data_IF_923328481918
#
_entry.id   IF_923328481918
#
_cell.length_a   1.000
_cell.length_b   1.000
_cell.length_c   1.000
_cell.angle_alpha   90.00
_cell.angle_beta   90.00
_cell.angle_gamma   90.00
#
_symmetry.space_group_name_H-M   'P 1'
#
loop_
_entity.id
_entity.type
_entity.pdbx_description
1 polymer ?
#
# COMPACT_ATOMS: atom_id res chain seq x y z
N UNK A 1 17.70 0.10 16.05
CA UNK A 1 18.47 -0.26 14.76
C UNK A 1 17.45 0.40 13.85
N UNK A 2 17.94 1.41 12.74
CA UNK A 2 17.52 2.47 12.14
C UNK A 2 17.79 1.36 10.68
N UNK A 3 16.99 0.23 10.07
CA UNK A 3 17.05 -0.18 9.21
C UNK A 3 16.90 0.26 7.84
N UNK A 4 18.39 0.68 7.48
CA UNK A 4 18.41 1.98 6.32
C UNK A 4 17.60 1.49 4.80
N UNK A 5 17.44 0.45 4.62
CA UNK A 5 16.71 -0.54 3.50
C UNK A 5 14.93 -0.41 3.57
N UNK A 6 14.45 -0.21 4.45
CA UNK A 6 12.97 0.25 4.64
C UNK A 6 12.57 0.91 5.38
N UNK A 7 12.49 2.93 4.73
CA UNK A 7 11.73 3.65 6.11
C UNK A 7 11.01 2.97 6.77
N UNK A 8 10.81 3.29 8.12
CA UNK A 8 9.67 2.83 8.91
C UNK A 8 7.61 3.08 8.28
N UNK A 9 8.20 4.71 7.46
CA UNK A 9 6.83 5.12 6.94
C UNK A 9 6.56 4.35 5.89
N UNK A 10 7.20 3.91 5.07
CA UNK A 10 6.86 3.21 4.14
C UNK A 10 6.04 1.61 4.47
N UNK A 11 6.75 0.84 5.52
CA UNK A 11 6.55 -0.35 6.20
C UNK A 11 4.76 -0.03 7.08
N UNK A 12 4.68 1.41 7.72
CA UNK A 12 3.36 1.21 8.25
C UNK A 12 2.23 1.71 7.59
N UNK A 13 2.81 2.39 5.80
CA UNK A 13 2.16 2.43 4.87
C UNK A 13 1.49 1.40 4.25
N UNK A 14 2.55 0.71 3.95
CA UNK A 14 2.22 -1.02 2.91
C UNK A 14 0.96 -1.74 4.09
N UNK A 15 1.62 -1.89 5.88
CA UNK A 15 0.64 -2.61 6.31
C UNK A 15 -0.92 -2.22 6.62
N UNK A 16 -0.57 -0.89 6.14
CA UNK A 16 -2.20 0.09 6.54
C UNK A 16 -2.97 -0.44 5.07
N UNK A 17 -2.31 -0.43 4.30
CA UNK A 17 -3.07 -0.80 2.74
C UNK A 17 -3.28 -2.07 2.30
N UNK A 18 -2.54 -3.11 3.16
CA UNK A 18 -2.64 -4.40 3.09
C UNK A 18 -4.58 -4.83 4.20
N UNK A 19 -3.70 -4.09 5.52
CA UNK A 19 -5.26 -4.25 6.35
C UNK A 19 -6.56 -3.87 5.71
N UNK A 20 -6.46 -3.05 5.11
CA UNK A 20 -7.48 -2.09 4.35
C UNK A 20 -7.71 -2.49 3.37
N UNK A 21 -7.13 -3.36 2.25
CA UNK A 21 -7.95 -3.91 1.14
C UNK A 21 -8.52 -5.39 1.74
N UNK A 22 -7.82 -6.19 2.72
CA UNK A 22 -8.35 -7.26 3.12
C UNK A 22 -9.43 -7.22 3.70
N UNK A 23 -9.75 -6.01 4.20
CA UNK A 23 -11.02 -5.89 5.46
C UNK A 23 -11.99 -5.55 4.53
N UNK A 24 -11.79 -4.70 3.43
CA UNK A 24 -12.67 -4.45 2.00
C UNK A 24 -13.11 -5.63 1.11
N UNK A 25 -12.04 -6.41 1.00
CA UNK A 25 -12.45 -7.72 0.46
C UNK A 25 -13.58 -8.88 0.85
N UNK A 26 -13.17 -8.92 2.54
CA UNK A 26 -13.66 -9.63 3.27
C UNK A 26 -15.19 -8.72 3.29
N UNK A 27 -15.44 -7.87 3.73
CA UNK A 27 -16.76 -7.00 3.50
C UNK A 27 -17.53 -7.20 2.07
N UNK A 28 -16.48 -7.16 0.97
CA UNK A 28 -17.25 -7.66 -0.27
C UNK A 28 -17.86 -8.50 -0.36
N UNK A 29 -17.13 -9.37 0.03
CA UNK A 29 -17.60 -11.03 -0.51
C UNK A 29 -18.98 -11.12 0.66
N UNK A 30 -18.90 -10.50 2.25
CA UNK A 30 -20.04 -10.78 2.96
C UNK A 30 -21.21 -10.12 2.37
N UNK A 31 -21.32 -8.69 2.38
CA UNK A 31 -22.57 -7.81 2.21
C UNK A 31 -22.68 -7.61 0.31
N UNK A 32 -21.69 -7.93 -0.34
CA UNK A 32 -22.38 -7.60 -1.60
C UNK A 32 -21.71 -8.92 -2.71
N UNK A 33 -21.80 -10.55 -1.97
CA UNK A 33 -20.97 -11.28 -2.96
C UNK A 33 -20.23 -10.96 -4.00
N UNK A 34 -19.38 -10.24 -3.98
CA UNK A 34 -18.68 -10.00 -5.01
C UNK A 34 -17.13 -10.49 -4.33
N UNK A 35 -16.50 -11.29 -5.37
CA UNK A 35 -15.33 -11.71 -5.43
C UNK A 35 -14.36 -11.34 -6.49
N UNK A 36 -13.16 -10.42 -5.64
CA UNK A 36 -11.86 -10.35 -6.52
C UNK A 36 -11.10 -11.10 -6.62
N UNK A 37 -10.65 -11.49 -7.40
CA UNK A 37 -9.23 -11.70 -8.00
C UNK A 37 -8.13 -11.80 -6.96
N UNK A 38 -7.10 -12.52 -6.34
CA UNK A 38 -5.87 -11.88 -5.46
C UNK A 38 -5.18 -11.10 -6.47
N UNK A 39 -4.89 -10.74 -7.66
CA UNK A 39 -4.11 -9.97 -8.63
C UNK A 39 -4.96 -8.44 -8.83
N UNK A 40 -5.97 -8.98 -8.45
CA UNK A 40 -6.62 -7.46 -8.48
C UNK A 40 -6.66 -6.62 -7.27
N UNK A 41 -6.83 -7.26 -6.28
CA UNK A 41 -6.55 -7.21 -4.80
C UNK A 41 -4.74 -6.29 -4.76
N UNK A 42 -3.73 -7.00 -5.30
CA UNK A 42 -2.71 -7.00 -5.20
C UNK A 42 -1.93 -5.36 -5.90
N UNK A 43 -2.68 -5.56 -6.97
CA UNK A 43 -2.69 -4.23 -8.17
C UNK A 43 -3.13 -3.01 -7.33
N UNK A 44 -4.23 -3.32 -6.52
CA UNK A 44 -4.98 -2.30 -6.10
C UNK A 44 -4.23 -2.04 -4.39
N UNK A 45 -3.72 -2.66 -3.98
CA UNK A 45 -2.58 -2.14 -2.98
C UNK A 45 -1.84 -0.83 -3.07
N UNK A 46 -0.71 -1.99 -4.50
CA UNK A 46 0.40 -1.21 -5.19
C UNK A 46 -0.07 -0.03 -5.74
N UNK A 47 -1.35 0.05 -5.91
CA UNK A 47 -2.06 1.58 -6.59
C UNK A 47 -2.10 2.51 -5.37
N UNK A 48 -2.89 1.84 -4.38
CA UNK A 48 -2.94 2.65 -3.43
C UNK A 48 -1.65 3.66 -2.44
N UNK A 49 -0.41 2.17 -2.29
CA UNK A 49 0.54 2.94 -1.68
C UNK A 49 0.80 3.76 -2.62
N UNK A 50 1.32 3.64 -3.97
CA UNK A 50 1.93 4.49 -4.90
C UNK A 50 1.23 6.42 -5.06
N UNK A 51 -0.50 6.10 -4.84
CA UNK A 51 -1.03 7.19 -4.98
C UNK A 51 -0.89 8.09 -3.50
N UNK A 52 -1.33 7.46 -2.56
CA UNK A 52 -0.57 7.67 -1.30
C UNK A 52 0.75 8.90 -1.20
N UNK A 53 1.72 7.72 -1.48
CA UNK A 53 3.02 8.55 -1.51
C UNK A 53 2.95 9.94 -2.50
N UNK A 54 2.27 9.97 -3.60
CA UNK A 54 2.46 10.84 -5.17
C UNK A 54 1.34 12.19 -3.85
N UNK A 55 0.10 11.62 -3.19
CA UNK A 55 -0.31 12.34 -2.58
C UNK A 55 0.32 13.66 -1.35
N UNK A 56 1.46 13.21 -0.84
CA UNK A 56 2.80 13.15 0.11
C UNK A 56 3.47 13.64 -0.27
N UNK A 57 4.06 13.79 -1.26
CA UNK A 57 4.99 14.30 -2.37
C UNK A 57 5.86 15.70 -1.69
N UNK A 58 5.12 16.42 -1.73
CA UNK A 58 5.54 17.28 -1.15
C UNK A 58 6.24 17.83 0.69
N UNK A 59 5.68 16.61 0.83
CA UNK A 59 6.36 16.37 2.16
C UNK A 59 8.05 15.78 2.35
N UNK A 60 9.06 16.42 2.76
CA UNK A 60 10.59 15.69 2.65
C UNK A 60 10.81 14.23 2.67
N UNK A 61 9.84 13.89 4.10
CA UNK A 61 9.38 12.27 4.03
C UNK A 61 9.19 11.28 3.48
N UNK A 62 8.58 11.77 2.32
CA UNK A 62 8.29 11.20 1.12
C UNK A 62 9.00 11.31 -0.46
N UNK A 63 9.94 12.24 -0.51
CA UNK A 63 10.70 12.05 -0.92
C UNK A 63 11.11 11.02 -1.89
N UNK A 64 11.76 10.54 -0.91
CA UNK A 64 12.35 8.88 -1.00
C UNK A 64 11.55 7.77 -1.53
N UNK A 65 10.54 8.04 -1.24
CA UNK A 65 9.53 6.79 -0.42
C UNK A 65 8.65 6.04 -1.83
N UNK A 66 8.76 6.72 -2.94
CA UNK A 66 8.54 6.05 -4.22
C UNK A 66 9.67 5.04 -5.10
N UNK A 67 10.95 5.72 -4.57
CA UNK A 67 11.98 5.04 -5.64
C UNK A 67 12.50 3.77 -4.54
N UNK A 68 12.13 3.42 -3.49
CA UNK A 68 12.04 2.95 -2.07
C UNK A 68 11.12 1.58 -2.83
N UNK A 69 9.64 2.07 -2.86
CA UNK A 69 8.70 1.68 -2.89
C UNK A 69 9.41 0.51 -4.70
N UNK A 70 9.45 1.37 -5.90
CA UNK A 70 9.43 0.87 -7.15
C UNK A 70 10.84 -0.31 -7.22
N UNK A 71 11.93 -0.40 -6.30
CA UNK A 71 12.91 -1.19 -6.31
C UNK A 71 12.55 -2.52 -6.06
N UNK A 72 11.59 -2.77 -4.89
CA UNK A 72 10.69 -4.07 -4.71
C UNK A 72 9.45 -4.22 -5.28
N UNK A 73 9.11 -3.52 -5.65
CA UNK A 73 7.69 -3.90 -6.67
C UNK A 73 8.12 -4.78 -7.92
#
# INVERSE_FOLDING_TARGET
MKDSTCPQTLHKLAAHAVIYHLWLERNNRLHNAVFSSTDRIFKNIDRHIRNTILARRGRKKFHSLMCTWLRFS
#
